data_IF_988077944535
#
_entry.id   IF_988077944535
#
_cell.length_a   1.000
_cell.length_b   1.000
_cell.length_c   1.000
_cell.angle_alpha   90.00
_cell.angle_beta   90.00
_cell.angle_gamma   90.00
#
_symmetry.space_group_name_H-M   'P 1'
#
loop_
_entity.id
_entity.type
_entity.pdbx_description
1 polymer ?
#
# COMPACT_ATOMS: atom_id res chain seq x y z
N UNK A 1 59.92 -31.00 -16.32
CA UNK A 1 59.98 -32.13 -16.93
C UNK A 1 58.89 -32.57 -16.64
N UNK A 2 57.28 -32.88 -17.23
CA UNK A 2 56.39 -33.80 -17.94
C UNK A 2 55.92 -34.59 -16.47
N UNK A 3 54.85 -34.30 -16.12
CA UNK A 3 53.46 -34.81 -16.96
C UNK A 3 52.21 -34.21 -16.34
N UNK A 4 51.46 -33.70 -16.92
CA UNK A 4 50.65 -33.99 -18.06
C UNK A 4 49.07 -34.92 -17.83
N UNK A 5 47.98 -34.36 -17.87
CA UNK A 5 46.46 -35.08 -17.99
C UNK A 5 46.05 -35.16 -16.86
N UNK A 6 44.15 -36.19 -16.98
CA UNK A 6 43.16 -34.85 -17.39
C UNK A 6 42.35 -34.88 -16.63
N UNK A 7 41.70 -33.79 -16.99
CA UNK A 7 40.49 -33.42 -16.17
C UNK A 7 39.46 -33.69 -15.23
N UNK A 8 39.28 -33.58 -13.98
CA UNK A 8 37.76 -34.46 -13.62
C UNK A 8 36.78 -32.46 -13.28
N UNK A 9 35.82 -33.21 -14.01
CA UNK A 9 34.67 -32.24 -14.18
C UNK A 9 33.85 -32.17 -12.86
N UNK A 10 34.24 -30.97 -11.93
CA UNK A 10 33.63 -30.60 -10.79
C UNK A 10 32.77 -29.52 -11.07
N UNK A 11 31.27 -30.28 -11.40
CA UNK A 11 29.85 -30.01 -11.89
C UNK A 11 29.37 -28.90 -10.55
N UNK A 12 29.57 -27.65 -10.00
CA UNK A 12 28.83 -27.21 -9.07
C UNK A 12 27.59 -27.10 -9.37
N UNK A 13 26.66 -27.81 -8.26
CA UNK A 13 25.36 -27.93 -8.63
C UNK A 13 25.38 -26.30 -7.54
N UNK A 14 24.46 -25.61 -8.39
CA UNK A 14 23.93 -24.12 -8.18
C UNK A 14 22.57 -24.84 -7.91
N UNK A 15 22.52 -24.90 -6.23
CA UNK A 15 21.53 -25.47 -5.61
C UNK A 15 20.56 -23.73 -5.22
N UNK A 16 20.71 -23.29 -6.15
CA UNK A 16 18.96 -21.92 -6.01
C UNK A 16 18.08 -22.16 -5.26
N UNK A 17 17.98 -22.81 -4.23
CA UNK A 17 16.73 -22.85 -3.40
C UNK A 17 16.28 -21.49 -3.41
N UNK A 18 15.75 -21.14 -4.28
CA UNK A 18 14.07 -20.71 -4.35
C UNK A 18 13.15 -21.28 -3.68
N UNK A 19 13.53 -20.95 -2.63
CA UNK A 19 12.47 -21.25 -1.85
C UNK A 19 11.47 -20.54 -1.68
N UNK A 20 10.43 -20.55 -1.89
CA UNK A 20 9.15 -19.35 -1.81
C UNK A 20 8.72 -19.09 -0.01
N UNK A 21 10.05 -18.26 -0.14
CA UNK A 21 10.10 -17.63 1.58
C UNK A 21 8.82 -17.19 1.78
N UNK A 22 7.53 -17.74 1.96
CA UNK A 22 6.42 -17.22 3.19
C UNK A 22 6.75 -16.28 4.02
N UNK A 23 7.86 -15.10 3.32
CA UNK A 23 8.23 -14.53 4.47
C UNK A 23 7.18 -13.71 5.01
N UNK A 24 6.65 -14.08 6.11
CA UNK A 24 5.61 -12.95 6.58
C UNK A 24 6.68 -11.58 7.03
N UNK A 25 5.43 -10.79 6.54
CA UNK A 25 5.85 -9.20 6.39
C UNK A 25 6.01 -8.80 7.73
N UNK A 26 6.92 -7.90 8.28
CA UNK A 26 7.18 -7.32 10.06
C UNK A 26 6.34 -5.97 9.37
N UNK A 27 6.10 -5.57 10.14
CA UNK A 27 5.33 -4.04 10.58
C UNK A 27 5.71 -3.16 9.47
N UNK A 28 7.13 -2.72 9.44
CA UNK A 28 7.36 -1.47 8.44
C UNK A 28 7.77 -2.17 6.90
N UNK A 29 7.68 -3.23 6.82
CA UNK A 29 7.36 -3.93 5.34
C UNK A 29 5.74 -3.82 4.86
N UNK A 30 4.88 -4.10 6.19
CA UNK A 30 3.93 -3.89 6.13
C UNK A 30 3.23 -2.26 5.57
N UNK A 31 4.26 -1.30 6.33
CA UNK A 31 3.67 0.21 6.49
C UNK A 31 4.24 0.58 4.93
N UNK A 32 5.19 0.11 4.45
CA UNK A 32 5.96 0.39 3.13
C UNK A 32 4.91 -0.16 2.12
N UNK A 33 4.64 -1.33 1.59
CA UNK A 33 3.79 -1.65 0.58
C UNK A 33 2.48 -1.57 0.51
N UNK A 34 1.88 -1.40 1.84
CA UNK A 34 0.40 -0.93 1.83
C UNK A 34 0.52 0.88 1.32
N UNK A 35 1.42 1.05 1.73
CA UNK A 35 1.81 3.18 1.39
C UNK A 35 2.03 2.93 -0.44
N UNK A 36 2.48 1.74 -0.84
CA UNK A 36 2.89 1.82 -1.99
C UNK A 36 1.47 1.14 -2.70
N UNK A 37 0.64 0.75 -2.27
CA UNK A 37 -0.68 0.08 -3.16
C UNK A 37 -1.74 1.69 -2.91
N UNK A 38 -1.48 1.73 -1.73
CA UNK A 38 -2.50 3.38 -1.87
C UNK A 38 -2.31 4.36 -2.53
N UNK A 39 -0.66 4.35 -2.92
CA UNK A 39 -0.16 5.32 -3.76
C UNK A 39 -0.65 5.40 -4.92
N UNK A 40 -0.93 4.01 -5.55
CA UNK A 40 -2.04 3.61 -6.97
C UNK A 40 -3.35 4.18 -7.12
N UNK A 41 -3.56 4.80 -6.27
CA UNK A 41 -5.16 5.45 -6.19
C UNK A 41 -4.91 7.05 -6.01
N UNK A 42 -3.78 7.53 -5.85
CA UNK A 42 -3.20 8.93 -5.72
C UNK A 42 -4.12 9.93 -6.45
N UNK A 43 -4.05 9.87 -7.58
CA UNK A 43 -5.39 10.23 -8.64
C UNK A 43 -6.89 10.36 -8.50
N UNK A 44 -7.08 8.88 -8.26
CA UNK A 44 -8.51 8.90 -7.43
C UNK A 44 -9.10 9.43 -5.96
N UNK A 45 -8.02 9.69 -5.55
CA UNK A 45 -7.66 9.98 -4.31
C UNK A 45 -7.94 11.70 -4.07
N UNK A 46 -6.78 12.28 -5.30
CA UNK A 46 -6.85 13.78 -5.59
C UNK A 46 -8.72 14.40 -6.28
N UNK A 47 -9.27 13.50 -6.54
CA UNK A 47 -10.30 14.03 -7.25
C UNK A 47 -11.38 13.78 -6.48
N UNK A 48 -10.90 13.42 -5.36
CA UNK A 48 -11.99 13.29 -4.06
C UNK A 48 -12.30 14.61 -3.67
N UNK A 49 -10.74 15.10 -3.66
CA UNK A 49 -10.52 16.26 -3.21
C UNK A 49 -10.36 17.60 -4.41
N UNK A 50 -10.83 17.05 -5.57
CA UNK A 50 -11.21 18.35 -6.54
C UNK A 50 -11.92 18.62 -7.00
N UNK A 51 -12.85 17.73 -6.54
CA UNK A 51 -14.98 17.89 -6.84
C UNK A 51 -15.20 18.35 -6.05
N UNK A 52 -14.55 18.49 -4.28
CA UNK A 52 -14.70 19.55 -3.33
C UNK A 52 -14.59 21.16 -3.53
N UNK A 53 -13.30 20.69 -4.15
CA UNK A 53 -12.41 22.46 -4.27
C UNK A 53 -13.48 23.37 -5.53
N UNK A 54 -14.25 22.11 -6.45
CA UNK A 54 -14.85 23.16 -7.23
C UNK A 54 -16.53 23.68 -6.66
N UNK A 55 -16.80 23.63 -5.57
CA UNK A 55 -17.76 23.89 -4.91
C UNK A 55 -17.49 24.77 -3.43
N UNK A 56 -16.30 24.57 -3.37
CA UNK A 56 -15.56 24.78 -1.96
C UNK A 56 -14.40 25.47 -2.16
N UNK A 57 -13.53 26.25 -2.68
CA UNK A 57 -12.18 26.69 -2.95
C UNK A 57 -11.38 27.05 -2.31
N UNK A 58 -11.84 27.11 -1.02
CA UNK A 58 -11.09 27.16 0.17
C UNK A 58 -10.72 25.67 1.10
N UNK A 59 -11.36 24.76 0.43
CA UNK A 59 -11.32 23.29 1.01
C UNK A 59 -10.17 22.79 1.39
N UNK A 60 -9.98 22.39 2.73
CA UNK A 60 -8.36 21.79 2.86
C UNK A 60 -8.66 21.08 4.61
N UNK A 61 -7.86 20.37 4.76
CA UNK A 61 -8.09 19.20 5.69
C UNK A 61 -7.47 18.19 5.57
N UNK A 62 -7.34 17.32 6.71
CA UNK A 62 -7.16 15.76 6.44
C UNK A 62 -8.13 14.80 6.61
N UNK A 63 -7.91 13.66 5.68
CA UNK A 63 -8.67 12.83 6.32
C UNK A 63 -7.90 10.95 6.60
N UNK A 64 -8.10 11.05 8.10
CA UNK A 64 -7.20 10.10 8.20
C UNK A 64 -8.34 8.44 8.57
N UNK A 65 -7.52 7.33 8.09
CA UNK A 65 -8.77 6.40 7.86
C UNK A 65 -8.09 4.84 8.55
N UNK A 66 -8.86 4.29 8.83
CA UNK A 66 -8.16 3.51 9.48
C UNK A 66 -8.46 2.11 9.08
N UNK A 67 -8.18 0.71 8.57
CA UNK A 67 -8.26 -0.48 7.57
C UNK A 67 -7.47 -1.30 8.19
N UNK A 68 -8.62 -3.06 8.19
CA UNK A 68 -7.69 -4.19 8.22
C UNK A 68 -7.05 -4.59 6.77
N UNK A 69 -6.07 -5.47 6.51
CA UNK A 69 -5.47 -6.14 5.39
C UNK A 69 -5.86 -7.85 5.84
N UNK A 70 -6.30 -8.35 5.47
CA UNK A 70 -6.70 -9.71 5.45
C UNK A 70 -5.44 -10.48 4.96
N UNK A 71 -5.38 -11.38 6.52
CA UNK A 71 -4.49 -12.70 5.86
C UNK A 71 -5.00 -13.45 4.75
N UNK A 72 -4.11 -14.13 3.94
CA UNK A 72 -4.12 -15.07 2.63
C UNK A 72 -4.61 -14.55 1.40
N UNK A 73 -5.29 -13.51 1.68
CA UNK A 73 -6.14 -12.32 0.25
C UNK A 73 -5.65 -11.36 0.00
N UNK A 74 -5.01 -10.92 0.87
CA UNK A 74 -3.83 -9.32 0.90
C UNK A 74 -5.51 -8.12 0.63
N UNK A 75 -6.83 -8.44 0.95
CA UNK A 75 -7.70 -7.73 0.70
C UNK A 75 -8.19 -6.37 1.92
N UNK A 76 -7.89 -5.26 1.68
CA UNK A 76 -8.22 -4.24 2.21
C UNK A 76 -9.73 -4.21 2.48
N UNK A 77 -10.21 -4.30 4.11
CA UNK A 77 -11.42 -4.37 4.39
C UNK A 77 -11.79 -3.57 5.60
N UNK A 78 -13.03 -3.26 6.55
CA UNK A 78 -13.35 -2.51 7.75
C UNK A 78 -12.78 -1.35 7.32
N UNK A 79 -12.42 -0.28 6.31
CA UNK A 79 -12.30 0.13 6.12
C UNK A 79 -13.22 1.64 6.62
N UNK A 80 -12.67 2.29 7.67
CA UNK A 80 -13.46 3.33 8.50
C UNK A 80 -12.28 4.91 8.60
N UNK A 81 -13.11 5.52 8.74
CA UNK A 81 -12.97 7.47 9.12
C UNK A 81 -12.25 7.37 9.95
N UNK A 82 -11.55 7.79 10.98
CA UNK A 82 -11.08 8.09 12.43
C UNK A 82 -11.70 9.90 12.22
N UNK A 83 -12.73 10.11 13.13
CA UNK A 83 -13.10 11.03 13.43
C UNK A 83 -12.22 11.96 14.20
N UNK A 84 -11.54 11.50 15.13
CA UNK A 84 -10.37 12.34 15.55
C UNK A 84 -9.14 12.95 15.01
N UNK A 85 -8.71 12.24 13.79
CA UNK A 85 -7.76 12.26 13.05
C UNK A 85 -8.16 13.16 11.19
N UNK A 86 -9.83 13.22 11.45
CA UNK A 86 -10.28 13.76 10.29
C UNK A 86 -10.99 15.71 10.50
N UNK A 87 -10.20 16.26 9.30
CA UNK A 87 -10.69 17.60 10.02
C UNK A 87 -10.99 18.05 8.14
N UNK A 88 -11.20 17.07 7.11
CA UNK A 88 -11.42 17.62 5.54
C UNK A 88 -13.22 17.17 5.92
N UNK A 89 -14.21 17.22 4.93
CA UNK A 89 -15.34 17.49 4.43
C UNK A 89 -15.63 15.62 4.59
N UNK A 90 -17.07 15.55 4.95
CA UNK A 90 -17.44 14.36 4.89
C UNK A 90 -17.49 13.84 3.73
N UNK A 91 -17.95 14.32 2.47
CA UNK A 91 -17.67 14.10 1.24
C UNK A 91 -15.95 13.39 0.75
N UNK A 92 -15.26 14.42 1.64
CA UNK A 92 -14.06 13.80 0.86
C UNK A 92 -13.48 12.69 1.22
N UNK A 93 -14.03 12.35 2.71
CA UNK A 93 -13.45 11.65 3.43
C UNK A 93 -14.64 9.84 2.96
N UNK A 94 -15.29 10.25 2.58
CA UNK A 94 -16.58 9.36 2.01
C UNK A 94 -16.23 8.54 0.64
N UNK A 95 -15.14 9.77 -0.19
CA UNK A 95 -14.92 9.16 -1.18
C UNK A 95 -13.82 8.63 -1.26
N UNK A 96 -12.63 9.20 -0.42
CA UNK A 96 -11.28 8.14 -0.13
C UNK A 96 -11.30 7.01 0.60
N UNK A 97 -12.35 7.03 1.45
CA UNK A 97 -12.74 5.12 1.98
C UNK A 97 -13.05 4.68 0.76
N UNK A 98 -14.40 4.56 -0.43
CA UNK A 98 -14.60 4.27 -1.41
C UNK A 98 -13.28 3.69 -2.36
N UNK A 99 -12.36 4.84 -2.72
CA UNK A 99 -11.57 4.55 -3.37
C UNK A 99 -10.09 3.46 -2.92
N UNK A 100 -10.35 2.87 -1.72
CA UNK A 100 -9.06 2.08 -1.24
C UNK A 100 -10.17 0.93 -0.77
N UNK A 101 -11.10 0.95 -0.66
CA UNK A 101 -11.60 -0.53 -0.16
C UNK A 101 -11.39 -1.48 -1.18
N UNK A 102 -11.35 -2.71 -0.59
CA UNK A 102 -11.17 -3.84 -1.40
C UNK A 102 -10.09 -4.10 -2.48
N UNK A 103 -8.98 -3.11 -2.12
CA UNK A 103 -7.76 -2.84 -2.56
C UNK A 103 -7.14 -4.47 -2.28
N UNK A 104 -5.96 -4.87 -2.92
CA UNK A 104 -5.33 -5.99 -2.85
C UNK A 104 -3.98 -6.01 -2.15
N UNK A 105 -3.46 -6.23 -1.47
CA UNK A 105 -1.52 -6.24 -1.17
C UNK A 105 -1.19 -7.49 -1.90
N UNK A 106 -0.78 -7.39 -2.86
CA UNK A 106 0.21 -8.50 -3.35
C UNK A 106 1.53 -8.73 -3.05
N UNK A 107 2.01 -9.52 -2.66
CA UNK A 107 1.67 -11.07 -2.50
C UNK A 107 0.78 -10.53 -0.95
N UNK A 108 -0.20 -11.63 -0.74
CA UNK A 108 -0.89 -11.68 0.50
C UNK A 108 0.21 -12.41 1.43
N UNK A 109 -0.24 -12.00 2.87
CA UNK A 109 0.79 -12.60 4.21
C UNK A 109 -0.25 -13.71 4.69
N UNK A 110 0.72 -14.27 5.55
CA UNK A 110 -0.32 -15.28 6.61
C UNK A 110 -0.50 -14.72 7.56
N UNK A 111 -0.77 -13.43 7.91
CA UNK A 111 -1.07 -12.49 9.15
C UNK A 111 -1.98 -11.20 9.35
N UNK A 112 -2.85 -11.26 9.25
CA UNK A 112 -3.84 -10.12 9.44
C UNK A 112 -2.76 -8.83 9.70
N UNK A 113 -3.13 -7.64 8.74
CA UNK A 113 -2.51 -5.93 8.72
C UNK A 113 -3.50 -5.60 9.57
N UNK A 114 -3.24 -4.42 10.32
CA UNK A 114 -4.19 -3.54 10.39
C UNK A 114 -2.96 -1.94 10.61
N UNK A 115 -3.84 -1.27 9.44
CA UNK A 115 -3.20 0.15 9.09
C UNK A 115 -3.70 1.53 9.11
N UNK A 116 -3.19 2.63 9.82
CA UNK A 116 -4.06 4.03 9.81
C UNK A 116 -2.87 4.76 8.59
N UNK A 117 -4.16 5.19 7.73
CA UNK A 117 -3.48 6.19 7.02
C UNK A 117 -3.64 7.68 7.05
N UNK A 118 -3.31 8.59 6.61
CA UNK A 118 -4.13 9.68 6.60
C UNK A 118 -3.15 10.73 5.21
N UNK A 119 -4.36 11.36 4.61
CA UNK A 119 -3.83 12.23 3.15
C UNK A 119 -4.27 13.70 3.88
N UNK A 120 -3.22 14.08 3.00
CA UNK A 120 -3.62 15.73 3.93
C UNK A 120 -3.70 16.70 2.59
N UNK A 121 -4.81 17.41 2.70
CA UNK A 121 -5.49 18.67 1.73
C UNK A 121 -5.23 19.59 1.48
N UNK A 122 -4.53 20.56 0.80
CA UNK A 122 -4.32 21.40 1.41
C UNK A 122 -5.08 22.70 -0.15
N UNK A 123 -5.08 23.92 -0.03
CA UNK A 123 -5.79 25.04 -0.54
C UNK A 123 -5.06 25.42 -1.45
N UNK A 124 -5.39 25.50 -2.90
CA UNK A 124 -4.01 25.64 -4.00
C UNK A 124 -3.38 24.68 -4.48
N UNK A 125 -3.36 23.39 -4.06
CA UNK A 125 -2.57 22.44 -4.97
C UNK A 125 -2.99 22.16 -6.32
N UNK A 126 -2.44 21.88 -7.05
CA UNK A 126 -2.23 21.69 -8.64
C UNK A 126 -3.44 20.61 -8.87
N UNK A 127 -4.24 20.90 -9.67
CA UNK A 127 -5.22 19.89 -9.80
C UNK A 127 -4.64 18.95 -10.86
N UNK A 128 -5.08 17.07 -10.59
CA UNK A 128 -4.49 16.38 -10.98
C UNK A 128 -5.22 15.96 -12.64
#
# INVERSE_FOLDING_TARGET
MKQLLPGLTMMVLVSASAGCSFAVRNAEMYRDDTAALLETRRDEIRACYDAELARNPGAQGKVAVDFTVLEDSGRITNVAVDPAGTTASDEVASCVVKAIDGLVLAPPDEKQGKGKFVWEFTAGAPKA
#
